data_IF_546286281866
#
_entry.id   IF_546286281866
#
_cell.length_a   1.000
_cell.length_b   1.000
_cell.length_c   1.000
_cell.angle_alpha   90.00
_cell.angle_beta   90.00
_cell.angle_gamma   90.00
#
_symmetry.space_group_name_H-M   'P 1'
#
loop_
_entity.id
_entity.type
_entity.pdbx_description
1 polymer ?
#
# COMPACT_ATOMS: atom_id res chain seq x y z
N UNK A 1 -18.47 -46.88 -32.46
CA UNK A 1 -18.88 -45.42 -32.72
C UNK A 1 -18.46 -44.43 -32.25
N UNK A 2 -18.51 -43.48 -33.34
CA UNK A 2 -17.63 -42.29 -32.88
C UNK A 2 -17.62 -41.51 -32.39
N UNK A 3 -16.76 -40.74 -32.32
CA UNK A 3 -15.97 -39.75 -31.08
C UNK A 3 -15.75 -38.55 -31.40
N UNK A 4 -15.48 -37.61 -30.66
CA UNK A 4 -14.72 -36.23 -30.57
C UNK A 4 -14.34 -35.63 -29.36
N UNK A 5 -13.07 -35.92 -29.64
CA UNK A 5 -12.26 -34.82 -30.35
C UNK A 5 -12.50 -33.37 -29.56
N UNK A 6 -11.55 -32.74 -28.67
CA UNK A 6 -11.26 -31.14 -29.52
C UNK A 6 -10.52 -30.73 -28.24
N UNK A 7 -9.47 -30.23 -28.41
CA UNK A 7 -7.91 -29.29 -27.63
C UNK A 7 -7.36 -29.98 -26.18
N UNK A 8 -6.38 -29.82 -25.98
CA UNK A 8 -5.08 -29.05 -26.79
C UNK A 8 -4.81 -27.90 -26.99
N UNK A 9 -5.13 -27.27 -25.60
CA UNK A 9 -4.09 -25.89 -25.51
C UNK A 9 -4.71 -25.08 -24.20
N UNK A 10 -3.38 -25.52 -23.51
CA UNK A 10 -3.04 -24.48 -22.15
C UNK A 10 -1.68 -24.42 -22.19
N UNK A 11 -1.06 -23.09 -22.59
CA UNK A 11 -0.32 -22.63 -22.29
C UNK A 11 -0.33 -21.57 -20.89
N UNK A 12 0.39 -22.24 -20.13
CA UNK A 12 0.31 -21.53 -18.87
C UNK A 12 1.05 -20.31 -19.06
N UNK A 13 1.00 -19.07 -19.04
CA UNK A 13 1.06 -17.81 -19.05
C UNK A 13 1.31 -17.65 -18.01
N UNK A 14 2.73 -17.53 -18.00
CA UNK A 14 3.39 -17.27 -16.35
C UNK A 14 3.20 -15.89 -16.52
N UNK A 15 2.98 -15.09 -16.17
CA UNK A 15 2.19 -13.81 -16.15
C UNK A 15 3.30 -13.18 -14.95
N UNK A 16 4.32 -13.17 -15.02
CA UNK A 16 4.78 -12.48 -13.65
C UNK A 16 4.41 -11.21 -13.64
N UNK A 17 3.75 -10.72 -12.54
CA UNK A 17 4.19 -9.20 -11.75
C UNK A 17 5.39 -8.69 -12.29
N UNK A 18 5.76 -7.97 -13.53
CA UNK A 18 6.79 -7.45 -13.68
C UNK A 18 6.01 -6.07 -12.56
N UNK A 19 6.52 -6.25 -11.48
CA UNK A 19 7.18 -4.94 -10.79
C UNK A 19 7.72 -3.85 -11.68
N UNK A 20 7.04 -3.18 -12.79
CA UNK A 20 7.29 -1.91 -13.06
C UNK A 20 7.84 -1.37 -12.20
N UNK A 21 9.14 -0.99 -12.09
CA UNK A 21 9.87 0.32 -11.62
C UNK A 21 9.48 1.24 -12.45
N UNK A 22 8.27 1.41 -11.92
CA UNK A 22 7.69 3.13 -12.36
C UNK A 22 8.55 4.20 -11.26
N UNK A 23 9.72 4.85 -11.88
CA UNK A 23 9.72 5.80 -12.01
C UNK A 23 8.98 6.58 -11.86
N UNK A 24 7.97 7.33 -10.73
CA UNK A 24 7.04 7.92 -10.67
C UNK A 24 8.03 9.47 -10.53
N UNK A 25 8.65 9.66 -11.64
CA UNK A 25 8.74 11.15 -12.23
C UNK A 25 7.09 11.23 -11.76
N UNK A 26 6.54 11.87 -10.40
CA UNK A 26 5.73 12.30 -10.37
C UNK A 26 6.26 14.22 -10.73
N UNK A 27 5.18 14.48 -11.45
CA UNK A 27 4.60 16.12 -12.10
C UNK A 27 4.23 16.49 -10.49
N UNK A 28 4.96 17.12 -9.87
CA UNK A 28 4.28 17.37 -8.43
C UNK A 28 4.69 18.39 -8.87
N UNK A 29 4.05 19.89 -8.62
CA UNK A 29 4.18 21.26 -8.05
C UNK A 29 5.31 21.40 -7.73
N UNK A 30 5.83 22.28 -8.36
CA UNK A 30 7.26 22.79 -7.15
C UNK A 30 7.44 22.93 -6.37
N UNK A 31 8.25 22.16 -5.14
CA UNK A 31 7.88 21.79 -3.89
C UNK A 31 8.51 23.14 -3.48
N UNK A 32 7.57 23.76 -2.38
CA UNK A 32 8.76 24.98 -1.73
C UNK A 32 9.99 25.11 -1.71
N UNK A 33 10.34 26.09 -1.49
CA UNK A 33 12.25 26.26 -1.01
C UNK A 33 12.04 25.91 0.26
N UNK A 34 13.01 25.03 0.67
CA UNK A 34 13.40 24.82 2.48
C UNK A 34 14.64 26.12 2.73
N UNK A 35 14.26 25.71 3.86
CA UNK A 35 15.59 26.55 4.78
C UNK A 35 16.80 26.47 4.05
N UNK A 36 17.36 25.57 3.68
CA UNK A 36 18.73 25.45 2.91
C UNK A 36 18.35 25.82 1.68
N UNK A 37 17.85 25.53 1.25
CA UNK A 37 17.88 25.78 -0.67
C UNK A 37 17.71 27.58 -0.35
N UNK A 38 17.12 28.21 0.50
CA UNK A 38 17.15 29.51 0.21
C UNK A 38 18.30 30.69 0.99
N UNK A 39 18.81 29.48 1.54
CA UNK A 39 20.55 29.84 2.36
C UNK A 39 21.06 29.61 0.87
N UNK A 40 21.26 28.51 0.20
CA UNK A 40 22.30 28.18 -0.59
C UNK A 40 21.89 29.52 -1.36
N UNK A 41 20.29 29.69 -2.02
CA UNK A 41 20.50 31.03 -3.03
C UNK A 41 20.94 31.90 -2.90
N UNK A 42 21.09 32.68 -1.18
CA UNK A 42 21.46 33.94 -0.75
C UNK A 42 23.09 33.57 -0.72
N UNK A 43 23.79 32.89 -1.05
CA UNK A 43 25.31 32.40 -0.46
C UNK A 43 25.46 32.67 -1.89
N UNK A 44 24.71 31.83 -3.06
CA UNK A 44 25.32 32.25 -4.51
C UNK A 44 24.99 33.58 -5.18
N UNK A 45 24.26 34.10 -4.90
CA UNK A 45 23.70 35.44 -5.35
C UNK A 45 25.38 36.50 -4.35
N UNK A 46 25.20 36.58 -3.25
CA UNK A 46 26.24 36.85 -3.22
C UNK A 46 27.70 36.76 -3.30
N UNK A 47 27.71 35.75 -3.77
CA UNK A 47 28.97 35.01 -4.21
C UNK A 47 29.48 35.86 -5.68
N UNK A 48 28.03 35.85 -6.79
CA UNK A 48 28.18 36.49 -7.71
C UNK A 48 28.25 37.90 -7.48
N UNK A 49 27.81 38.50 -6.32
CA UNK A 49 27.83 39.93 -6.15
C UNK A 49 29.45 40.33 -6.08
N UNK A 50 29.72 39.99 -5.17
CA UNK A 50 31.24 40.07 -4.48
C UNK A 50 32.59 39.90 -5.90
N UNK A 51 32.10 38.55 -6.74
CA UNK A 51 32.90 38.70 -7.92
C UNK A 51 32.79 39.64 -8.94
N UNK A 52 31.51 40.07 -9.42
CA UNK A 52 31.37 41.21 -10.12
C UNK A 52 32.03 42.50 -9.39
N UNK A 53 31.69 42.70 -8.26
CA UNK A 53 32.31 43.49 -7.64
C UNK A 53 33.82 44.07 -7.65
N UNK A 54 34.52 42.50 -7.68
CA UNK A 54 35.85 42.96 -8.43
C UNK A 54 36.29 43.06 -9.66
N UNK A 55 35.67 42.84 -10.22
CA UNK A 55 35.50 43.12 -11.98
C UNK A 55 35.10 44.80 -12.07
N UNK A 56 36.00 45.48 -11.13
CA UNK A 56 35.91 47.35 -11.29
C UNK A 56 36.65 48.08 -12.77
N UNK A 57 35.65 49.41 -12.89
CA UNK A 57 36.12 49.65 -14.03
C UNK A 57 37.76 50.37 -14.24
N UNK A 58 38.12 50.83 -13.12
CA UNK A 58 39.61 51.15 -12.80
C UNK A 58 40.87 50.37 -12.79
N UNK A 59 40.45 49.14 -12.71
CA UNK A 59 40.93 48.01 -12.89
C UNK A 59 41.04 47.48 -14.46
N UNK A 60 39.93 47.84 -14.99
CA UNK A 60 39.56 47.18 -16.83
C UNK A 60 40.75 48.54 -17.51
N UNK A 61 41.04 49.99 -16.87
CA UNK A 61 41.34 50.99 -17.26
C UNK A 61 42.87 50.80 -17.16
N UNK A 62 43.34 50.68 -16.04
CA UNK A 62 44.51 49.96 -15.60
C UNK A 62 45.21 48.93 -16.92
N UNK A 63 44.07 48.05 -17.29
CA UNK A 63 44.91 46.86 -18.59
C UNK A 63 44.68 46.84 -19.67
N UNK A 64 43.73 48.25 -19.82
CA UNK A 64 43.69 48.77 -21.45
C UNK A 64 44.03 50.62 -21.40
N UNK A 65 45.12 50.88 -20.76
CA UNK A 65 45.44 52.12 -21.09
C UNK A 65 45.05 52.80 -22.19
N UNK A 66 45.87 52.66 -23.19
CA UNK A 66 45.64 53.12 -24.36
C UNK A 66 44.49 53.58 -25.06
N UNK A 67 43.40 52.41 -24.87
CA UNK A 67 41.94 52.60 -25.24
C UNK A 67 40.77 53.34 -24.37
N UNK A 68 41.26 53.50 -22.62
CA UNK A 68 40.92 54.13 -22.06
C UNK A 68 41.19 55.63 -22.31
N UNK A 69 42.10 56.14 -22.91
CA UNK A 69 42.52 57.07 -23.44
C UNK A 69 41.62 57.98 -24.38
N UNK A 70 41.76 56.75 -25.17
CA UNK A 70 40.71 56.93 -27.09
C UNK A 70 39.26 56.83 -26.26
N UNK A 71 38.68 55.87 -26.01
CA UNK A 71 37.15 56.20 -26.26
C UNK A 71 37.16 55.55 -24.82
N UNK A 72 37.06 56.22 -23.69
CA UNK A 72 36.13 56.01 -22.51
C UNK A 72 35.02 55.51 -22.52
N UNK A 73 34.09 56.08 -23.14
CA UNK A 73 32.60 55.71 -22.94
C UNK A 73 32.33 54.50 -23.50
N UNK A 74 32.86 54.23 -24.51
CA UNK A 74 33.03 52.61 -25.51
C UNK A 74 33.52 51.54 -24.25
N UNK A 75 34.63 52.01 -23.53
CA UNK A 75 35.15 50.94 -22.46
C UNK A 75 34.18 50.74 -21.42
N UNK A 76 33.57 51.83 -20.98
CA UNK A 76 32.57 51.75 -20.14
C UNK A 76 31.71 51.19 -20.60
N UNK A 77 30.98 51.43 -21.60
CA UNK A 77 29.79 50.16 -22.30
C UNK A 77 30.25 49.01 -22.48
N UNK A 78 31.39 48.75 -22.84
CA UNK A 78 31.57 47.80 -22.72
C UNK A 78 31.72 46.25 -21.69
N UNK A 79 32.40 47.21 -20.28
CA UNK A 79 32.38 46.79 -19.11
C UNK A 79 31.14 46.31 -18.58
N UNK A 80 30.05 47.41 -18.88
CA UNK A 80 28.90 47.15 -18.28
C UNK A 80 28.26 45.98 -18.79
N UNK A 81 28.10 45.75 -20.09
CA UNK A 81 27.62 44.87 -21.32
C UNK A 81 28.24 43.19 -20.40
N UNK A 82 29.58 43.41 -20.53
CA UNK A 82 30.29 42.09 -19.52
C UNK A 82 29.46 41.90 -18.67
N UNK A 83 29.40 42.77 -17.37
CA UNK A 83 29.17 42.37 -16.46
C UNK A 83 27.65 42.19 -15.80
N UNK A 84 26.87 42.72 -17.34
CA UNK A 84 25.28 42.61 -17.29
C UNK A 84 25.36 40.95 -17.84
N UNK A 85 26.22 40.85 -18.53
CA UNK A 85 25.75 39.68 -19.31
C UNK A 85 26.35 38.30 -18.17
N UNK A 86 27.20 38.59 -17.60
CA UNK A 86 27.84 37.72 -16.91
C UNK A 86 26.62 37.46 -15.40
N UNK A 87 26.32 38.61 -15.39
CA UNK A 87 25.21 38.29 -13.75
C UNK A 87 24.03 37.31 -14.15
N UNK A 88 23.30 37.86 -15.74
CA UNK A 88 21.97 36.82 -16.44
C UNK A 88 22.47 35.52 -16.63
N UNK A 89 23.84 35.01 -16.83
CA UNK A 89 23.87 34.03 -17.99
C UNK A 89 24.12 33.41 -16.36
N UNK A 90 24.91 33.50 -15.39
CA UNK A 90 25.37 32.58 -14.43
C UNK A 90 23.98 32.61 -13.42
N UNK A 91 23.55 33.42 -13.25
CA UNK A 91 21.82 33.32 -12.44
C UNK A 91 20.93 32.25 -13.70
N UNK A 92 21.30 32.05 -14.71
CA UNK A 92 20.09 30.84 -15.71
C UNK A 92 20.81 29.66 -15.43
N UNK A 93 21.93 29.75 -15.44
CA UNK A 93 23.21 28.59 -15.49
C UNK A 93 22.37 27.97 -13.50
N UNK A 94 22.64 29.04 -12.68
CA UNK A 94 22.10 28.33 -11.37
C UNK A 94 20.93 27.53 -11.00
N UNK A 95 20.12 28.27 -11.65
CA UNK A 95 18.44 27.83 -11.89
C UNK A 95 18.56 26.37 -12.68
N UNK A 96 19.47 26.22 -13.76
CA UNK A 96 19.52 25.06 -14.48
C UNK A 96 19.91 24.10 -13.82
N UNK A 97 21.08 24.68 -13.22
CA UNK A 97 21.65 23.30 -12.23
C UNK A 97 20.80 23.22 -11.18
N UNK A 98 20.32 23.80 -10.27
CA UNK A 98 19.31 23.60 -9.38
C UNK A 98 18.13 22.67 -9.96
N UNK A 99 17.58 23.16 -10.95
CA UNK A 99 16.58 22.28 -11.75
C UNK A 99 17.06 20.57 -12.02
N UNK A 100 18.33 20.63 -12.89
CA UNK A 100 18.59 19.41 -13.60
C UNK A 100 19.06 18.84 -12.32
N UNK A 101 19.62 19.33 -11.41
CA UNK A 101 20.31 17.98 -9.86
C UNK A 101 19.06 17.84 -9.31
N UNK A 102 17.82 18.38 -9.48
CA UNK A 102 16.81 18.26 -8.08
C UNK A 102 17.03 18.84 -7.03
N UNK A 103 18.32 19.95 -6.76
CA UNK A 103 18.47 20.25 -5.25
C UNK A 103 17.70 20.34 -4.34
N UNK A 104 16.57 21.24 -4.70
CA UNK A 104 15.40 21.67 -4.16
C UNK A 104 14.61 20.42 -3.14
N UNK A 105 14.45 19.49 -3.70
CA UNK A 105 13.95 18.10 -3.49
C UNK A 105 14.94 17.40 -2.75
N UNK A 106 16.10 17.29 -2.88
CA UNK A 106 17.32 16.68 -1.94
C UNK A 106 17.24 17.62 -0.85
N UNK A 107 17.24 19.18 -0.91
CA UNK A 107 17.60 19.95 0.30
C UNK A 107 16.71 19.53 1.28
N UNK A 108 15.14 19.41 0.74
CA UNK A 108 14.37 19.29 1.90
C UNK A 108 14.29 17.61 2.14
N UNK A 109 14.20 16.67 1.40
CA UNK A 109 15.01 15.68 2.19
C UNK A 109 15.50 15.62 3.17
N UNK A 110 16.78 16.07 3.12
CA UNK A 110 17.73 16.67 4.18
C UNK A 110 16.71 17.06 4.96
N UNK A 111 16.30 17.92 4.61
CA UNK A 111 15.84 19.05 6.01
C UNK A 111 14.95 18.01 7.04
N UNK A 112 13.92 17.28 6.18
CA UNK A 112 13.18 16.51 6.89
C UNK A 112 13.59 14.82 7.42
N UNK A 113 14.98 14.61 6.97
CA UNK A 113 15.71 13.37 7.81
C UNK A 113 16.16 13.75 8.85
N UNK A 114 16.82 15.42 8.88
CA UNK A 114 17.36 15.85 9.78
C UNK A 114 16.90 16.21 11.49
N UNK A 115 15.33 16.61 10.75
CA UNK A 115 14.06 16.66 12.03
C UNK A 115 13.62 15.11 12.45
N UNK A 116 13.14 14.24 11.41
CA UNK A 116 13.32 12.95 12.00
C UNK A 116 14.56 12.56 13.17
N UNK A 117 15.55 12.65 12.75
CA UNK A 117 16.75 12.00 13.72
C UNK A 117 16.84 12.97 14.98
N UNK A 118 16.42 14.12 15.11
CA UNK A 118 16.15 15.55 16.31
C UNK A 118 15.12 14.69 16.72
N UNK A 119 13.99 14.46 16.05
CA UNK A 119 12.62 14.11 17.04
C UNK A 119 13.06 12.78 17.88
N UNK A 120 13.87 11.92 16.94
CA UNK A 120 14.01 10.42 17.48
C UNK A 120 15.56 10.02 18.92
N UNK A 121 15.30 11.43 18.96
CA UNK A 121 17.10 11.90 20.21
C UNK A 121 17.69 10.69 19.68
N UNK A 122 18.74 11.18 18.02
CA UNK A 122 19.60 10.49 17.60
C UNK A 122 20.57 11.33 17.94
N UNK A 123 21.57 11.56 18.66
CA UNK A 123 22.99 12.02 18.75
C UNK A 123 23.84 11.55 17.60
N UNK A 124 24.85 12.68 16.76
CA UNK A 124 25.91 12.19 15.75
C UNK A 124 26.42 11.21 16.52
N UNK A 125 26.51 9.74 17.18
CA UNK A 125 27.70 9.42 17.86
C UNK A 125 27.37 8.01 17.23
N UNK A 126 26.77 7.08 16.66
CA UNK A 126 26.77 5.82 15.85
C UNK A 126 27.13 5.67 14.33
N UNK A 127 28.38 5.77 13.84
CA UNK A 127 29.08 5.68 12.70
C UNK A 127 28.31 5.49 11.59
N UNK A 128 28.71 7.07 10.76
CA UNK A 128 27.97 7.56 9.77
C UNK A 128 28.36 6.42 8.13
N UNK A 129 29.02 5.67 8.15
CA UNK A 129 28.95 5.39 6.76
C UNK A 129 28.88 3.50 7.66
N UNK A 130 27.75 3.01 7.92
CA UNK A 130 27.56 1.29 8.03
C UNK A 130 27.80 0.86 6.09
N UNK A 131 29.40 0.23 5.87
CA UNK A 131 29.31 -0.10 4.97
C UNK A 131 28.03 -1.14 4.94
N UNK A 132 27.34 -1.37 4.99
CA UNK A 132 26.13 -2.15 4.59
C UNK A 132 25.97 -3.11 3.69
N UNK A 133 26.61 -4.77 3.85
CA UNK A 133 26.22 -5.44 2.67
C UNK A 133 25.21 -5.29 2.22
N UNK A 134 24.88 -5.35 1.29
CA UNK A 134 23.53 -5.28 0.21
C UNK A 134 22.58 -6.45 0.53
N UNK A 135 22.70 -7.43 1.58
CA UNK A 135 22.03 -8.39 1.92
C UNK A 135 21.69 -7.96 3.17
N UNK A 136 21.77 -7.07 3.77
CA UNK A 136 21.95 -6.17 5.40
C UNK A 136 20.71 -5.33 4.58
N UNK A 137 20.85 -5.05 3.45
CA UNK A 137 19.98 -3.56 3.35
C UNK A 137 18.75 -4.10 2.44
N UNK A 138 18.62 -5.32 2.01
CA UNK A 138 17.51 -6.06 1.31
C UNK A 138 17.03 -6.42 2.43
N UNK A 139 17.30 -6.98 3.98
CA UNK A 139 16.54 -7.59 5.03
C UNK A 139 15.93 -6.34 5.34
N UNK A 140 16.73 -5.41 5.62
CA UNK A 140 16.04 -4.03 6.19
C UNK A 140 14.74 -3.40 5.81
N UNK A 141 14.62 -3.39 4.61
CA UNK A 141 13.51 -3.08 3.80
C UNK A 141 12.68 -4.43 3.73
N UNK A 142 12.99 -5.66 3.59
CA UNK A 142 11.82 -7.27 3.38
C UNK A 142 11.38 -7.05 5.33
N UNK A 143 12.01 -6.91 5.81
CA UNK A 143 11.52 -7.52 7.08
C UNK A 143 10.16 -7.03 7.61
N UNK A 144 9.89 -5.26 7.99
CA UNK A 144 8.63 -4.67 7.87
C UNK A 144 7.97 -5.00 6.89
N UNK A 145 7.82 -5.48 6.29
CA UNK A 145 6.71 -5.58 5.29
C UNK A 145 6.45 -6.96 5.22
N UNK A 146 7.60 -8.02 5.89
CA UNK A 146 7.21 -9.23 6.32
C UNK A 146 6.29 -9.66 7.34
N UNK A 147 6.62 -8.28 8.10
CA UNK A 147 5.91 -8.97 9.41
C UNK A 147 4.82 -8.10 9.29
N UNK A 148 4.31 -7.21 8.87
CA UNK A 148 3.16 -6.88 8.41
C UNK A 148 2.00 -7.90 7.96
N UNK A 149 2.48 -8.83 6.69
CA UNK A 149 1.64 -9.73 6.51
C UNK A 149 2.07 -10.63 7.94
N UNK A 150 2.57 -11.34 8.44
CA UNK A 150 2.75 -12.33 9.12
C UNK A 150 1.26 -11.75 10.09
N UNK A 151 1.33 -10.62 10.19
CA UNK A 151 0.24 -10.06 11.56
C UNK A 151 -1.23 -10.25 10.78
N UNK A 152 -1.12 -9.53 9.30
CA UNK A 152 -2.09 -10.05 8.60
C UNK A 152 -2.35 -11.71 8.14
N UNK A 153 -1.54 -12.88 8.35
CA UNK A 153 -2.05 -13.98 7.99
C UNK A 153 -2.75 -14.78 9.15
N UNK A 154 -2.00 -14.03 10.42
CA UNK A 154 -2.10 -14.39 11.90
C UNK A 154 -3.53 -14.08 12.09
N UNK A 155 -4.30 -12.77 11.68
CA UNK A 155 -5.05 -12.31 11.68
C UNK A 155 -6.83 -13.12 11.12
N UNK A 156 -6.06 -13.71 9.72
CA UNK A 156 -6.98 -14.32 8.81
C UNK A 156 -7.35 -15.86 9.16
N UNK A 157 -5.82 -16.55 10.41
CA UNK A 157 -5.88 -17.58 10.27
C UNK A 157 -6.72 -17.39 11.71
N UNK A 158 -6.66 -17.02 13.05
CA UNK A 158 -7.48 -16.72 14.45
C UNK A 158 -8.77 -16.81 13.49
N UNK A 159 -9.51 -15.51 12.50
CA UNK A 159 -10.92 -15.70 12.02
C UNK A 159 -11.73 -16.74 11.79
N UNK A 160 -11.04 -17.88 10.59
CA UNK A 160 -11.05 -19.14 9.87
C UNK A 160 -11.02 -19.77 11.42
N UNK A 161 -10.45 -19.65 12.34
CA UNK A 161 -10.41 -20.59 13.43
C UNK A 161 -11.67 -20.59 13.96
N UNK A 162 -12.17 -19.60 14.79
CA UNK A 162 -13.27 -18.72 14.90
C UNK A 162 -14.63 -19.72 13.99
N UNK A 163 -14.35 -19.64 12.91
CA UNK A 163 -15.74 -19.75 11.84
C UNK A 163 -15.78 -21.28 11.89
N UNK A 164 -14.54 -21.85 11.85
CA UNK A 164 -14.60 -23.69 12.03
C UNK A 164 -14.93 -24.03 13.52
N UNK A 165 -14.55 -23.49 14.46
CA UNK A 165 -15.53 -23.80 15.51
C UNK A 165 -16.68 -23.27 15.78
N UNK A 166 -17.50 -22.29 15.39
CA UNK A 166 -18.76 -21.92 15.07
C UNK A 166 -18.86 -22.70 14.14
N UNK A 167 -19.35 -22.98 13.36
CA UNK A 167 -19.85 -24.14 12.12
C UNK A 167 -19.55 -25.25 12.65
N UNK A 168 -18.66 -26.04 13.23
CA UNK A 168 -18.46 -27.29 13.74
C UNK A 168 -19.43 -27.63 14.69
N UNK A 169 -19.34 -26.62 16.13
CA UNK A 169 -20.62 -26.66 16.83
C UNK A 169 -21.90 -26.76 16.58
N UNK A 170 -22.17 -25.90 15.09
CA UNK A 170 -23.50 -26.05 14.39
C UNK A 170 -24.02 -27.45 14.02
N UNK A 171 -22.60 -27.81 13.60
CA UNK A 171 -23.19 -29.38 12.99
C UNK A 171 -23.25 -30.27 13.66
N UNK A 172 -22.35 -30.36 14.58
CA UNK A 172 -22.94 -31.22 15.91
C UNK A 172 -24.08 -31.53 16.76
N UNK A 173 -24.65 -29.81 16.99
CA UNK A 173 -26.11 -29.91 17.01
C UNK A 173 -27.24 -30.14 16.44
N UNK A 174 -26.83 -29.98 15.08
CA UNK A 174 -27.94 -30.32 14.09
C UNK A 174 -27.52 -31.86 14.18
N UNK A 175 -26.56 -32.59 14.01
CA UNK A 175 -26.66 -34.24 13.79
C UNK A 175 -27.11 -34.47 15.28
N UNK A 176 -26.84 -34.42 16.50
CA UNK A 176 -28.00 -34.22 17.39
C UNK A 176 -29.36 -34.02 17.74
N UNK A 177 -29.47 -33.07 16.83
CA UNK A 177 -30.78 -33.04 17.11
C UNK A 177 -31.43 -34.28 15.70
N UNK A 178 -31.01 -34.10 14.84
CA UNK A 178 -31.13 -35.32 13.73
C UNK A 178 -31.48 -36.64 14.28
N UNK A 179 -30.42 -37.29 15.21
CA UNK A 179 -29.81 -38.26 15.72
C UNK A 179 -31.14 -38.27 17.23
N UNK A 180 -31.61 -37.75 17.55
CA UNK A 180 -33.10 -37.43 18.26
C UNK A 180 -34.11 -37.89 17.82
N UNK A 181 -34.81 -37.06 16.86
CA UNK A 181 -35.92 -37.23 15.65
C UNK A 181 -35.97 -38.13 14.95
N UNK A 182 -35.00 -38.89 14.61
CA UNK A 182 -34.34 -40.46 14.42
C UNK A 182 -35.28 -41.29 15.44
N UNK A 183 -35.12 -41.35 16.37
CA UNK A 183 -35.88 -42.00 17.65
C UNK A 183 -36.45 -41.94 17.84
N UNK A 184 -37.32 -40.65 18.11
CA UNK A 184 -38.88 -40.42 18.41
C UNK A 184 -39.30 -40.99 17.11
N UNK A 185 -39.28 -41.24 15.66
CA UNK A 185 -39.85 -41.87 14.68
C UNK A 185 -39.81 -43.16 14.81
N UNK A 186 -38.55 -43.97 14.83
CA UNK A 186 -38.45 -45.39 15.37
C UNK A 186 -39.56 -45.57 15.80
N UNK A 187 -39.65 -44.98 17.72
CA UNK A 187 -40.58 -45.24 18.57
C UNK A 187 -42.17 -44.70 17.80
N UNK A 188 -42.62 -43.51 17.57
CA UNK A 188 -43.62 -43.53 16.77
C UNK A 188 -44.17 -44.19 16.12
N UNK A 189 -43.16 -45.29 15.08
CA UNK A 189 -43.67 -46.11 13.79
C UNK A 189 -43.96 -47.56 14.63
N UNK A 190 -43.21 -47.92 15.56
CA UNK A 190 -43.34 -48.97 16.25
C UNK A 190 -44.58 -49.10 17.07
N UNK A 191 -44.90 -47.72 17.62
CA UNK A 191 -46.58 -48.10 18.72
C UNK A 191 -47.50 -47.65 17.55
N UNK A 192 -47.31 -47.27 15.92
CA UNK A 192 -48.21 -47.23 15.15
C UNK A 192 -48.36 -48.97 14.66
N UNK A 193 -47.28 -49.49 14.28
CA UNK A 193 -47.15 -50.95 13.99
C UNK A 193 -47.92 -51.81 15.22
N UNK A 194 -47.72 -51.33 16.50
CA UNK A 194 -48.25 -52.53 17.51
C UNK A 194 -49.37 -52.41 17.40
N UNK A 195 -50.10 -51.18 17.14
CA UNK A 195 -51.79 -50.73 17.02
C UNK A 195 -52.59 -51.19 15.63
N UNK A 196 -51.39 -51.06 14.26
CA UNK A 196 -51.99 -51.82 13.39
C UNK A 196 -51.99 -53.22 13.75
N UNK A 197 -51.03 -53.92 14.42
CA UNK A 197 -51.21 -55.79 14.68
C UNK A 197 -52.81 -55.47 15.44
N UNK A 198 -52.63 -54.87 16.91
CA UNK A 198 -53.68 -54.92 17.44
C UNK A 198 -55.21 -54.89 16.24
N UNK A 199 -55.68 -53.86 15.88
CA UNK A 199 -56.62 -53.43 15.05
C UNK A 199 -57.22 -55.05 14.39
N UNK A 200 -55.68 -55.40 13.32
CA UNK A 200 -56.04 -56.42 12.37
C UNK A 200 -56.34 -57.62 13.11
N UNK A 201 -55.58 -58.04 14.41
CA UNK A 201 -56.02 -59.18 15.02
C UNK A 201 -57.99 -59.14 16.10
N UNK A 202 -58.31 -57.63 15.67
CA UNK A 202 -59.58 -58.03 15.62
C UNK A 202 -60.38 -58.21 14.96
N UNK A 203 -61.45 -59.12 15.04
CA UNK A 203 -62.67 -59.80 14.21
C UNK A 203 -63.61 -58.97 13.35
N UNK A 204 -63.66 -59.05 12.79
CA UNK A 204 -64.92 -57.96 11.84
C UNK A 204 -66.22 -57.63 12.58
N UNK A 205 -66.72 -58.84 13.29
CA UNK A 205 -67.99 -58.44 14.29
C UNK A 205 -68.02 -57.97 15.39
N UNK A 206 -66.36 -57.97 15.71
CA UNK A 206 -65.97 -57.02 17.19
C UNK A 206 -65.88 -55.54 16.94
N UNK A 207 -64.96 -55.14 15.78
CA UNK A 207 -64.92 -53.94 15.12
C UNK A 207 -66.64 -53.18 14.79
N UNK A 208 -67.96 -54.02 14.60
CA UNK A 208 -68.95 -53.70 14.38
C UNK A 208 -69.92 -52.96 15.71
N UNK A 209 -68.92 -54.02 16.65
CA UNK A 209 -69.63 -53.94 18.24
C UNK A 209 -69.31 -52.41 18.72
N UNK A 210 -68.08 -52.57 18.69
CA UNK A 210 -67.35 -51.48 19.32
C UNK A 210 -67.32 -49.95 18.24
N UNK A 211 -68.00 -49.86 16.82
CA UNK A 211 -68.19 -48.59 16.34
C UNK A 211 -69.61 -48.24 16.64
N UNK A 212 -70.92 -49.59 16.59
CA UNK A 212 -72.21 -49.16 17.23
C UNK A 212 -72.05 -48.30 18.56
N UNK A 213 -71.23 -48.93 19.59
CA UNK A 213 -71.27 -48.50 21.10
C UNK A 213 -70.07 -46.70 21.08
N UNK A 214 -69.74 -46.74 19.99
CA UNK A 214 -68.75 -45.37 19.54
C UNK A 214 -70.18 -44.38 19.19
N UNK A 215 -70.88 -45.39 18.11
CA UNK A 215 -71.94 -43.82 18.00
C UNK A 215 -73.07 -44.20 18.96
N UNK A 216 -73.42 -45.12 19.54
CA UNK A 216 -74.48 -44.38 20.86
C UNK A 216 -73.48 -43.42 21.73
N UNK A 217 -72.45 -43.46 21.77
CA UNK A 217 -71.76 -41.95 22.77
C UNK A 217 -71.96 -40.60 22.18
N UNK A 218 -72.11 -40.34 20.76
CA UNK A 218 -71.99 -39.26 20.35
C UNK A 218 -73.59 -38.76 19.74
N UNK A 219 -74.59 -39.76 19.95
CA UNK A 219 -76.21 -39.62 20.35
C UNK A 219 -76.42 -39.02 21.44
N UNK A 220 -75.97 -39.24 22.14
CA UNK A 220 -76.09 -38.81 23.82
C UNK A 220 -75.41 -37.34 24.14
N UNK A 221 -74.77 -36.62 22.96
CA UNK A 221 -74.22 -35.37 23.20
C UNK A 221 -74.66 -34.74 22.22
#
# INVERSE_FOLDING_TARGET
MVPAQYMQDQHMDLDHPQEEYQEHQSELAPEPEGKRMTKLRGLLDKALYETLRTCNFDAIQECFPSLAAANPEELRVAHEKVCTFLDVEVHNEFEQIINERSIIFKLNALDRLIEDAEQKGRTAGSSTILNLSPDVAVRARTVPTKEAEIERLKAELERVQLDNRRLGNALNHSKAEQAAIKIDLLESYNEFQEGSKNASSIPIHEMEQLLDAAMLHVQDL
#
